data_IF_518692856548
#
_entry.id   IF_518692856548
#
_cell.length_a   1.000
_cell.length_b   1.000
_cell.length_c   1.000
_cell.angle_alpha   90.00
_cell.angle_beta   90.00
_cell.angle_gamma   90.00
#
_symmetry.space_group_name_H-M   'P 1'
#
loop_
_entity.id
_entity.type
_entity.pdbx_description
1 polymer ?
#
# COMPACT_ATOMS: atom_id res chain seq x y z
N UNK A 1 33.20 -9.07 -22.78
CA UNK A 1 32.24 -8.25 -22.49
C UNK A 1 30.75 -8.73 -22.42
N UNK A 2 30.55 -8.33 -20.97
CA UNK A 2 29.81 -8.64 -20.61
C UNK A 2 28.30 -7.98 -21.25
N UNK A 3 27.19 -8.79 -21.74
CA UNK A 3 25.67 -8.65 -22.19
C UNK A 3 25.51 -7.29 -21.60
N UNK A 4 25.34 -5.96 -21.87
CA UNK A 4 24.69 -5.13 -21.67
C UNK A 4 23.35 -5.16 -21.57
N UNK A 5 22.62 -5.79 -20.52
CA UNK A 5 21.20 -5.81 -20.14
C UNK A 5 20.56 -4.60 -19.83
N UNK A 6 19.34 -4.66 -20.29
CA UNK A 6 18.13 -3.29 -20.60
C UNK A 6 18.66 -2.56 -18.98
N UNK A 7 18.21 -1.43 -18.94
CA UNK A 7 18.02 -0.36 -17.87
C UNK A 7 17.06 -1.29 -17.08
N UNK A 8 16.25 -1.88 -17.29
CA UNK A 8 14.78 -2.29 -16.66
C UNK A 8 15.36 -3.56 -15.85
N UNK A 9 16.31 -4.42 -16.48
CA UNK A 9 16.63 -5.70 -16.31
C UNK A 9 17.84 -5.59 -15.09
N UNK A 10 18.14 -4.45 -14.96
CA UNK A 10 18.92 -4.09 -13.92
C UNK A 10 18.64 -3.42 -12.20
N UNK A 11 17.31 -2.37 -12.81
CA UNK A 11 16.75 -2.61 -11.99
C UNK A 11 15.72 -3.81 -11.32
N UNK A 12 15.41 -4.37 -11.59
CA UNK A 12 14.82 -5.70 -11.26
C UNK A 12 15.69 -5.98 -10.79
N UNK A 13 17.18 -6.47 -10.86
CA UNK A 13 17.85 -7.18 -10.48
C UNK A 13 18.44 -6.43 -9.06
N UNK A 14 18.66 -5.25 -9.09
CA UNK A 14 18.98 -4.61 -7.62
C UNK A 14 17.84 -4.84 -6.59
N UNK A 15 16.18 -4.26 -6.87
CA UNK A 15 15.34 -4.12 -6.27
C UNK A 15 15.25 -5.87 -6.07
N UNK A 16 15.37 -6.98 -6.53
CA UNK A 16 15.55 -8.23 -6.43
C UNK A 16 16.05 -8.70 -4.98
N UNK A 17 17.46 -8.19 -4.77
CA UNK A 17 18.38 -8.69 -4.45
C UNK A 17 18.44 -7.44 -3.26
N UNK A 18 18.06 -6.37 -3.41
CA UNK A 18 18.09 -5.18 -1.96
C UNK A 18 16.59 -5.61 -0.86
N UNK A 19 15.26 -6.30 -1.69
CA UNK A 19 14.04 -6.34 -0.85
C UNK A 19 14.17 -8.22 -0.68
N UNK A 20 14.68 -8.84 -1.22
CA UNK A 20 13.87 -10.10 -1.12
C UNK A 20 13.58 -10.97 0.09
N UNK A 21 13.95 -10.34 1.45
CA UNK A 21 13.40 -10.07 2.60
C UNK A 21 12.48 -9.33 2.92
N UNK A 22 12.24 -8.62 1.74
CA UNK A 22 11.34 -7.48 2.20
C UNK A 22 9.70 -7.70 2.18
N UNK A 23 9.05 -7.12 3.00
CA UNK A 23 7.59 -7.14 3.12
C UNK A 23 6.91 -6.82 1.63
N UNK A 24 7.49 -5.60 0.81
CA UNK A 24 6.35 -5.47 -0.27
C UNK A 24 7.11 -6.34 -1.64
N UNK A 25 8.20 -7.11 -1.21
CA UNK A 25 8.81 -7.68 -2.68
C UNK A 25 7.97 -9.45 -2.23
N UNK A 26 7.28 -9.68 -1.10
CA UNK A 26 6.73 -10.68 -0.69
C UNK A 26 5.04 -10.33 -1.48
N UNK A 27 4.26 -9.20 -1.41
CA UNK A 27 3.28 -8.64 -2.13
C UNK A 27 2.51 -8.18 -3.35
N UNK A 28 3.76 -7.53 -3.37
CA UNK A 28 3.93 -7.11 -4.94
C UNK A 28 4.50 -7.64 -6.10
N UNK A 29 4.08 -7.28 -6.93
CA UNK A 29 5.04 -8.35 -8.46
C UNK A 29 6.20 -7.62 -8.27
N UNK A 30 7.64 -7.88 -8.62
CA UNK A 30 8.53 -7.30 -8.45
C UNK A 30 8.96 -6.21 -9.64
N UNK A 31 7.77 -5.86 -11.19
CA UNK A 31 8.10 -5.41 -11.84
C UNK A 31 7.21 -3.97 -11.28
N UNK A 32 6.30 -3.97 -10.41
CA UNK A 32 5.71 -3.11 -9.28
C UNK A 32 6.34 -2.27 -8.16
N UNK A 33 7.34 -3.36 -7.44
CA UNK A 33 8.45 -2.72 -6.48
C UNK A 33 9.52 -2.13 -7.53
N UNK A 34 9.74 -2.42 -8.57
CA UNK A 34 10.72 -1.91 -9.67
C UNK A 34 10.25 -1.00 -10.09
N UNK A 35 9.61 -0.30 -10.68
CA UNK A 35 8.78 0.83 -10.86
C UNK A 35 8.71 1.96 -9.66
N UNK A 36 8.39 1.63 -8.33
CA UNK A 36 8.37 2.37 -7.32
C UNK A 36 9.30 3.14 -7.31
N UNK A 37 10.58 2.13 -6.60
CA UNK A 37 12.41 2.80 -6.88
C UNK A 37 12.30 3.62 -8.32
N UNK A 38 12.06 3.66 -9.32
CA UNK A 38 12.18 4.31 -10.30
C UNK A 38 11.41 5.52 -10.16
N UNK A 39 10.19 5.28 -9.56
CA UNK A 39 9.44 6.35 -9.62
C UNK A 39 9.82 7.25 -8.38
N UNK A 40 10.27 7.42 -7.35
CA UNK A 40 11.11 7.59 -6.21
C UNK A 40 12.31 8.22 -6.82
N UNK A 41 13.43 7.86 -7.38
CA UNK A 41 14.56 8.24 -7.82
C UNK A 41 14.12 9.26 -9.04
N UNK A 42 13.29 8.80 -9.43
CA UNK A 42 12.76 10.75 -10.83
C UNK A 42 12.26 11.55 -10.23
N UNK A 43 11.27 11.30 -9.86
CA UNK A 43 10.13 12.23 -8.62
C UNK A 43 10.48 12.67 -7.51
N UNK A 44 11.08 11.70 -6.83
CA UNK A 44 11.72 12.90 -5.41
C UNK A 44 12.98 13.25 -5.27
N UNK A 45 13.54 12.87 -6.02
CA UNK A 45 14.98 12.98 -6.09
C UNK A 45 15.53 13.64 -7.37
N UNK A 46 15.04 13.93 -7.98
CA UNK A 46 15.62 14.62 -9.54
C UNK A 46 16.38 13.62 -10.50
N UNK A 47 16.67 12.31 -10.10
CA UNK A 47 17.20 11.59 -11.01
C UNK A 47 16.92 12.00 -12.12
N UNK A 48 17.81 13.18 -12.94
CA UNK A 48 17.98 12.76 -14.59
C UNK A 48 17.96 11.55 -15.50
N UNK A 49 16.93 11.25 -15.74
CA UNK A 49 17.62 9.81 -16.61
C UNK A 49 18.21 9.57 -17.80
N UNK A 50 18.15 10.91 -18.31
CA UNK A 50 17.97 10.47 -20.26
C UNK A 50 19.14 10.53 -20.86
N UNK A 51 20.04 11.13 -20.21
CA UNK A 51 21.39 10.60 -21.00
C UNK A 51 22.64 9.92 -20.65
N UNK A 52 22.49 9.28 -19.57
CA UNK A 52 23.38 8.27 -18.53
C UNK A 52 22.89 7.35 -18.07
N UNK A 53 22.80 6.07 -18.31
CA UNK A 53 22.33 4.95 -17.74
C UNK A 53 23.34 4.65 -16.44
N UNK A 54 24.58 4.34 -16.95
CA UNK A 54 25.09 4.01 -15.57
C UNK A 54 25.52 5.31 -14.79
N UNK A 55 25.26 6.94 -14.94
CA UNK A 55 25.04 7.39 -13.97
C UNK A 55 23.57 7.56 -13.15
N UNK A 56 22.60 6.54 -13.94
CA UNK A 56 21.72 6.51 -12.81
C UNK A 56 21.42 5.14 -12.25
N UNK A 57 22.13 4.03 -12.89
CA UNK A 57 22.62 3.26 -11.89
C UNK A 57 22.97 3.03 -10.64
N UNK A 58 24.15 4.20 -10.84
CA UNK A 58 25.08 4.67 -9.64
C UNK A 58 24.83 5.27 -8.64
N UNK A 59 23.40 6.71 -9.06
CA UNK A 59 22.49 7.58 -8.35
C UNK A 59 21.42 6.53 -7.77
N UNK A 60 20.88 5.63 -8.36
CA UNK A 60 19.86 4.65 -7.47
C UNK A 60 20.57 3.47 -6.20
N UNK A 61 21.52 3.14 -6.34
CA UNK A 61 22.82 2.56 -5.75
C UNK A 61 22.58 3.00 -4.57
N UNK A 62 23.21 4.57 -4.62
CA UNK A 62 23.70 5.34 -3.81
C UNK A 62 22.46 6.07 -2.76
N UNK A 63 21.20 5.77 -3.43
CA UNK A 63 20.00 6.21 -2.87
C UNK A 63 19.78 5.06 -1.71
N UNK A 64 20.38 4.04 -1.41
CA UNK A 64 19.95 2.39 -0.98
C UNK A 64 21.16 2.89 0.74
N UNK A 65 21.91 4.08 0.48
CA UNK A 65 23.54 3.76 1.00
C UNK A 65 23.49 4.95 1.93
N UNK A 66 24.40 5.33 2.79
CA UNK A 66 24.10 6.46 4.00
C UNK A 66 26.42 6.60 4.28
N UNK A 67 27.10 6.91 3.01
CA UNK A 67 27.77 6.50 2.95
C UNK A 67 28.19 5.24 2.35
N UNK A 68 28.80 3.96 2.88
CA UNK A 68 28.70 2.66 2.37
C UNK A 68 27.65 1.75 3.18
N UNK A 69 27.32 2.42 4.36
CA UNK A 69 26.49 1.07 4.73
C UNK A 69 24.64 1.76 4.45
N UNK A 70 23.81 0.58 4.41
CA UNK A 70 22.63 0.62 4.63
C UNK A 70 22.22 2.11 5.46
N UNK A 71 21.13 2.90 5.40
CA UNK A 71 20.53 3.78 6.77
C UNK A 71 19.74 3.34 7.56
N UNK A 72 20.09 3.42 9.03
CA UNK A 72 18.97 2.75 9.65
C UNK A 72 17.83 3.21 10.05
N UNK A 73 16.83 3.26 10.27
CA UNK A 73 15.42 3.86 10.58
C UNK A 73 15.17 3.73 12.16
N UNK A 74 15.67 3.94 12.92
CA UNK A 74 15.30 3.45 14.70
C UNK A 74 14.24 2.85 15.13
N UNK A 75 13.24 3.68 14.65
CA UNK A 75 11.77 3.57 14.67
C UNK A 75 10.95 2.49 13.94
N UNK A 76 11.87 2.54 12.53
CA UNK A 76 11.59 0.67 12.11
C UNK A 76 12.29 -0.30 11.55
N UNK A 77 12.14 -0.81 12.77
CA UNK A 77 13.33 -1.67 12.64
C UNK A 77 13.48 -3.15 11.26
N UNK A 78 14.06 -3.35 10.79
CA UNK A 78 14.33 -3.76 9.47
C UNK A 78 14.11 -3.07 8.50
N UNK A 79 13.68 -1.47 8.38
CA UNK A 79 13.49 -0.60 7.29
C UNK A 79 15.01 -0.96 6.02
N UNK A 80 14.18 -1.10 4.87
CA UNK A 80 15.08 -0.57 3.64
C UNK A 80 14.75 0.62 2.96
N UNK A 81 15.38 1.21 3.69
CA UNK A 81 15.83 3.13 3.60
C UNK A 81 15.80 2.99 2.53
N UNK A 82 15.09 4.31 1.61
CA UNK A 82 15.40 5.20 0.47
C UNK A 82 16.03 6.54 0.75
N UNK A 83 16.76 7.03 -0.15
CA UNK A 83 17.30 8.71 0.28
C UNK A 83 16.33 9.43 0.03
N UNK A 84 15.46 10.48 0.70
CA UNK A 84 14.95 11.42 0.89
C UNK A 84 15.59 12.68 0.62
N UNK A 85 14.93 13.40 -0.49
CA UNK A 85 15.63 14.98 -1.17
C UNK A 85 15.23 15.90 -0.21
N UNK A 86 15.76 16.37 0.90
CA UNK A 86 14.86 17.35 1.44
C UNK A 86 14.71 18.95 1.38
N UNK A 87 15.49 18.80 -0.40
CA UNK A 87 15.00 19.82 -1.15
C UNK A 87 14.52 19.89 -2.96
N UNK A 88 13.35 18.97 -3.18
CA UNK A 88 12.64 18.54 -4.10
C UNK A 88 12.57 20.24 -4.87
N UNK A 89 13.61 20.59 -6.03
CA UNK A 89 13.45 21.83 -7.08
C UNK A 89 11.53 21.83 -7.57
N UNK A 90 10.84 20.93 -7.07
CA UNK A 90 9.81 21.32 -7.99
C UNK A 90 8.74 20.18 -6.87
N UNK A 91 8.77 20.52 -5.75
CA UNK A 91 7.57 19.54 -4.75
C UNK A 91 6.21 20.53 -4.84
N UNK A 92 5.40 19.95 -6.03
CA UNK A 92 4.06 20.40 -6.03
C UNK A 92 3.31 19.57 -4.76
N UNK A 93 3.30 20.94 -3.68
CA UNK A 93 2.84 20.98 -2.43
C UNK A 93 4.09 19.79 -1.33
N UNK A 94 3.94 19.86 0.13
CA UNK A 94 4.47 18.98 1.16
C UNK A 94 3.70 17.74 0.71
N UNK A 95 4.30 16.61 -0.07
CA UNK A 95 4.08 14.87 -0.56
C UNK A 95 3.93 14.68 0.84
N UNK A 96 2.27 13.70 0.82
CA UNK A 96 2.48 13.50 2.39
C UNK A 96 2.99 12.44 2.89
N UNK A 97 4.12 11.97 2.11
CA UNK A 97 4.81 11.06 2.14
C UNK A 97 5.88 11.16 3.14
N UNK A 98 5.22 10.25 3.85
CA UNK A 98 6.52 10.04 5.65
C UNK A 98 7.65 10.08 5.28
N UNK A 99 8.63 10.76 6.05
CA UNK A 99 9.70 10.87 6.19
C UNK A 99 9.98 10.29 7.75
N UNK A 100 11.59 9.77 7.80
CA UNK A 100 12.14 8.91 8.72
C UNK A 100 13.55 9.92 8.81
N UNK A 101 13.81 10.00 10.33
CA UNK A 101 14.90 10.76 10.65
C UNK A 101 15.82 9.44 10.71
N UNK A 102 17.17 9.12 10.21
CA UNK A 102 18.44 8.40 10.57
C UNK A 102 19.16 8.47 11.56
N UNK A 103 20.17 7.79 12.10
CA UNK A 103 20.94 8.12 12.94
C UNK A 103 22.19 9.28 12.86
N UNK A 104 22.14 9.51 11.47
CA UNK A 104 22.77 10.29 11.06
C UNK A 104 22.08 11.88 10.53
N UNK A 105 21.04 11.81 11.50
CA UNK A 105 20.03 13.03 11.12
C UNK A 105 19.42 13.34 9.91
N UNK A 106 19.52 12.28 8.69
CA UNK A 106 19.29 12.80 7.23
C UNK A 106 17.75 12.32 7.14
N UNK A 107 17.08 12.69 6.00
CA UNK A 107 15.43 12.47 5.77
C UNK A 107 15.47 11.17 5.11
N UNK A 108 14.54 9.78 5.00
CA UNK A 108 14.65 8.42 4.41
C UNK A 108 13.18 8.78 4.44
N UNK A 109 13.10 7.72 3.39
CA UNK A 109 11.83 7.07 3.03
C UNK A 109 12.09 5.75 3.59
N UNK A 110 10.96 5.35 4.27
CA UNK A 110 10.99 3.35 4.50
C UNK A 110 10.24 3.26 3.06
N UNK A 111 11.10 3.00 2.39
CA UNK A 111 10.80 1.97 0.73
C UNK A 111 9.83 0.66 1.25
N UNK A 112 10.61 0.02 2.24
CA UNK A 112 10.15 -1.70 2.62
C UNK A 112 10.70 -1.62 3.62
N UNK A 113 9.93 -3.33 4.30
CA UNK A 113 10.44 -3.68 5.48
C UNK A 113 10.71 -4.87 5.58
N UNK A 114 12.05 -5.35 5.61
CA UNK A 114 12.70 -7.01 6.32
C UNK A 114 12.13 -7.33 7.62
N UNK A 115 11.57 -9.03 7.10
CA UNK A 115 11.16 -9.31 8.04
C UNK A 115 11.44 -10.82 8.56
N UNK A 116 11.62 -11.22 9.46
CA UNK A 116 11.86 -12.83 9.86
C UNK A 116 11.45 -13.81 9.45
N UNK A 117 10.37 -13.76 9.75
CA UNK A 117 9.31 -14.59 8.93
C UNK A 117 8.49 -14.40 8.13
N UNK A 118 8.90 -14.53 6.72
CA UNK A 118 7.62 -14.07 5.90
C UNK A 118 6.51 -14.80 5.58
N UNK A 119 6.77 -16.06 5.95
CA UNK A 119 5.32 -16.77 6.11
C UNK A 119 4.46 -16.59 6.98
N UNK A 120 4.43 -15.30 8.56
CA UNK A 120 3.02 -14.71 8.63
C UNK A 120 2.57 -13.49 7.81
N UNK A 121 2.89 -13.01 6.59
CA UNK A 121 2.81 -12.34 6.09
C UNK A 121 1.31 -12.53 5.12
N UNK A 122 -0.02 -12.35 5.01
CA UNK A 122 -1.05 -12.11 4.57
C UNK A 122 -0.56 -12.45 2.91
N UNK A 123 -0.95 -13.00 1.89
CA UNK A 123 -0.25 -13.40 0.64
C UNK A 123 -1.92 -12.47 -0.55
N UNK A 124 -1.78 -11.17 0.37
CA UNK A 124 -3.44 -10.56 -0.70
C UNK A 124 -2.75 -10.05 -1.59
N UNK A 125 -3.52 -10.88 -2.95
CA UNK A 125 -2.84 -9.98 -4.08
C UNK A 125 -3.07 -8.64 -4.48
N UNK A 126 -2.20 -7.67 -4.54
CA UNK A 126 -2.03 -6.82 -4.93
C UNK A 126 -3.34 -6.38 -6.08
N UNK A 127 -4.21 -5.21 -5.90
CA UNK A 127 -5.21 -4.94 -7.49
C UNK A 127 -4.39 -4.28 -8.24
N UNK A 128 -4.47 -4.98 -9.64
CA UNK A 128 -3.67 -4.37 -10.49
C UNK A 128 -4.94 -3.56 -11.43
N UNK A 129 -4.79 -2.65 -11.85
CA UNK A 129 -6.15 -1.29 -12.60
C UNK A 129 -5.98 -2.02 -14.14
N UNK A 130 -6.95 -2.39 -14.62
CA UNK A 130 -7.00 -2.74 -16.06
C UNK A 130 -6.29 -3.80 -16.98
N UNK A 131 -5.73 -4.68 -15.99
CA UNK A 131 -4.81 -5.65 -16.31
C UNK A 131 -5.63 -6.74 -17.39
N UNK A 132 -6.43 -6.87 -16.92
CA UNK A 132 -6.38 -7.56 -18.39
C UNK A 132 -7.46 -6.98 -19.23
N UNK A 133 -7.63 -5.55 -19.65
CA UNK A 133 -8.49 -4.85 -20.55
C UNK A 133 -7.29 -3.89 -21.51
N UNK A 134 -6.35 -3.16 -20.30
CA UNK A 134 -5.63 -2.60 -21.65
C UNK A 134 -4.06 -2.38 -20.64
N UNK A 135 -3.10 -2.70 -21.20
CA UNK A 135 -1.35 -2.48 -21.11
C UNK A 135 -1.10 -1.27 -20.45
N UNK A 136 -1.46 -0.61 -21.52
CA UNK A 136 -0.75 0.79 -21.98
C UNK A 136 -1.74 1.98 -20.47
N UNK A 137 -3.12 1.61 -20.32
CA UNK A 137 -3.89 2.27 -19.67
C UNK A 137 -3.85 1.89 -17.74
N UNK A 138 -2.97 0.42 -18.05
CA UNK A 138 -2.75 0.09 -16.69
C UNK A 138 -1.04 0.37 -16.08
N UNK A 139 -0.45 0.80 -17.12
CA UNK A 139 0.79 2.12 -16.82
C UNK A 139 0.49 2.86 -16.78
N UNK A 140 -0.24 3.38 -17.49
CA UNK A 140 -0.62 5.27 -17.00
C UNK A 140 -1.26 5.46 -15.98
N UNK A 141 -1.52 4.38 -15.20
CA UNK A 141 -2.56 4.65 -14.12
C UNK A 141 -1.77 4.41 -12.69
N UNK A 142 -0.70 3.52 -12.91
CA UNK A 142 -0.06 2.53 -12.22
C UNK A 142 0.94 3.89 -12.04
N UNK A 143 1.89 5.11 -13.43
CA UNK A 143 2.66 6.05 -13.05
C UNK A 143 2.48 7.07 -12.14
N UNK A 144 0.97 7.15 -11.86
CA UNK A 144 0.48 8.35 -11.15
C UNK A 144 -0.14 7.89 -9.84
N UNK A 145 0.99 6.64 -9.31
CA UNK A 145 0.21 6.20 -7.98
C UNK A 145 1.20 6.28 -7.10
N UNK A 146 0.95 7.25 -5.81
CA UNK A 146 1.67 7.15 -4.75
C UNK A 146 3.15 6.12 -4.70
N UNK A 147 4.36 5.70 -4.94
CA UNK A 147 4.98 4.84 -5.21
C UNK A 147 5.39 4.22 -3.49
N UNK A 148 5.52 5.38 -2.26
CA UNK A 148 5.50 5.07 -1.00
C UNK A 148 4.75 4.19 -0.47
N UNK A 149 4.78 3.28 0.42
CA UNK A 149 3.76 2.24 1.63
C UNK A 149 3.87 3.41 2.98
N UNK A 150 2.92 3.26 2.89
CA UNK A 150 1.94 4.27 4.32
C UNK A 150 2.18 3.51 5.50
N UNK A 151 3.79 3.16 6.10
CA UNK A 151 3.96 2.19 7.36
C UNK A 151 3.15 2.88 8.38
N UNK A 152 2.49 2.01 9.65
CA UNK A 152 1.97 2.03 10.29
C UNK A 152 2.92 2.43 11.56
N UNK A 153 3.12 3.18 12.05
CA UNK A 153 4.53 3.17 13.61
C UNK A 153 3.64 4.00 14.33
N UNK A 154 3.84 2.95 15.75
CA UNK A 154 3.06 3.42 16.68
C UNK A 154 4.07 4.76 17.15
N UNK A 155 3.70 5.60 18.21
CA UNK A 155 4.66 6.63 18.75
C UNK A 155 5.37 5.98 19.66
N UNK A 156 4.73 4.65 20.28
CA UNK A 156 5.49 3.68 21.41
C UNK A 156 6.94 3.15 20.64
N UNK A 157 7.13 3.07 18.99
CA UNK A 157 8.03 2.63 18.20
C UNK A 157 7.24 0.99 17.85
N UNK A 158 7.73 0.34 17.28
CA UNK A 158 7.35 -0.89 16.70
C UNK A 158 6.86 -0.54 15.02
N UNK A 159 6.72 -1.69 14.61
CA UNK A 159 5.96 -1.83 13.51
C UNK A 159 4.47 -2.53 13.40
N UNK A 160 3.64 -1.75 12.96
CA UNK A 160 2.00 -2.32 12.66
C UNK A 160 1.31 -2.02 14.34
N UNK A 161 -0.12 -2.39 14.09
CA UNK A 161 -0.70 -2.13 14.82
C UNK A 161 -1.87 -3.55 14.88
N UNK A 162 -2.59 -4.20 16.40
CA UNK A 162 -3.44 -4.97 15.89
C UNK A 162 -4.90 -4.48 15.54
N UNK A 163 -5.37 -5.97 14.81
CA UNK A 163 -6.49 -4.76 13.91
C UNK A 163 -7.88 -4.89 14.59
N UNK A 164 -7.53 -5.79 16.05
CA UNK A 164 -8.60 -5.41 17.12
C UNK A 164 -8.73 -4.50 17.73
N UNK A 165 -7.38 -3.64 17.57
CA UNK A 165 -7.48 -2.40 17.79
C UNK A 165 -8.38 -1.45 17.65
N UNK A 166 -9.49 -0.98 18.99
CA UNK A 166 -10.72 0.30 18.49
C UNK A 166 -10.40 1.51 18.74
N UNK A 167 -9.33 1.64 20.02
CA UNK A 167 -8.63 2.94 20.22
C UNK A 167 -7.74 3.71 19.36
N UNK A 168 -8.22 5.06 19.92
CA UNK A 168 -7.14 6.03 18.24
C UNK A 168 -5.98 6.14 18.97
N UNK A 169 -4.68 5.25 17.65
CA UNK A 169 -3.65 5.43 18.62
C UNK A 169 -3.22 6.48 18.23
N UNK A 170 -1.59 6.70 18.66
CA UNK A 170 -0.81 7.48 18.23
C UNK A 170 0.27 7.39 17.48
N UNK A 171 0.01 7.50 16.40
CA UNK A 171 1.09 7.22 15.03
C UNK A 171 2.42 8.66 14.71
N UNK A 172 3.13 8.21 14.34
CA UNK A 172 4.32 8.95 13.99
C UNK A 172 4.25 10.38 12.72
N UNK A 173 2.84 9.25 11.99
CA UNK A 173 2.25 10.26 10.81
C UNK A 173 0.99 10.28 10.73
N UNK A 174 -0.01 9.69 11.68
CA UNK A 174 -1.21 9.90 11.73
C UNK A 174 -2.05 11.50 11.34
N UNK A 175 -1.33 12.47 11.91
CA UNK A 175 -2.09 13.58 11.71
C UNK A 175 -2.06 14.13 10.12
N UNK A 176 -0.95 12.91 9.46
CA UNK A 176 -0.52 14.07 7.94
C UNK A 176 -1.55 13.59 7.30
N UNK A 177 -2.02 14.90 6.30
CA UNK A 177 -3.14 14.84 5.34
C UNK A 177 -2.83 13.78 4.41
N UNK A 178 -4.25 13.18 3.94
CA UNK A 178 -3.79 11.49 3.13
C UNK A 178 -4.52 12.35 1.93
N UNK A 179 -3.48 12.97 0.94
CA UNK A 179 -3.75 13.32 -0.37
C UNK A 179 -3.57 12.97 -1.98
N UNK A 180 -3.96 13.12 -2.70
CA UNK A 180 -3.65 12.28 -3.78
C UNK A 180 -2.26 12.89 -4.63
N UNK A 181 -1.81 12.29 -5.52
CA UNK A 181 -0.54 12.47 -6.00
C UNK A 181 -0.48 13.86 -6.54
N UNK A 182 -0.97 14.60 -6.72
CA UNK A 182 -1.13 16.11 -7.27
C UNK A 182 -1.63 17.27 -5.85
N UNK A 183 -1.46 16.35 -4.97
CA UNK A 183 -1.19 17.54 -3.81
C UNK A 183 -3.12 17.48 -3.63
N UNK A 184 -4.02 17.15 -3.79
CA UNK A 184 -5.33 17.26 -4.10
C UNK A 184 -5.89 16.75 -2.18
N UNK A 185 -6.75 16.94 -1.58
CA UNK A 185 -7.55 16.15 -0.12
C UNK A 185 -7.88 14.66 -1.07
N UNK A 186 -8.24 13.86 -0.43
CA UNK A 186 -9.03 12.63 -0.54
C UNK A 186 -9.77 12.57 -0.52
N UNK A 187 -11.25 12.82 -0.74
CA UNK A 187 -12.71 12.41 0.14
C UNK A 187 -12.92 11.26 0.57
N UNK A 188 -12.87 10.40 -0.87
CA UNK A 188 -12.89 8.88 -0.15
C UNK A 188 -12.13 8.29 -0.68
N UNK A 189 -11.97 6.75 -0.40
CA UNK A 189 -11.17 5.78 -1.05
C UNK A 189 -11.28 4.46 -0.83
N UNK A 190 -11.13 3.77 -1.76
CA UNK A 190 -11.49 1.99 -1.68
C UNK A 190 -10.72 1.77 -1.01
N UNK A 191 -11.14 0.21 -0.18
CA UNK A 191 -10.08 -0.29 0.36
C UNK A 191 -10.49 -1.93 -0.39
N UNK A 192 -9.36 -2.49 -1.07
CA UNK A 192 -9.46 -3.33 -2.29
C UNK A 192 -8.24 -4.29 -1.74
N UNK A 193 -8.41 -5.65 -1.29
CA UNK A 193 -7.89 -6.90 -1.75
C UNK A 193 -8.57 -8.13 -1.57
N UNK A 194 -7.68 -9.55 -2.21
CA UNK A 194 -8.08 -10.78 -2.02
C UNK A 194 -7.53 -11.72 -1.02
N UNK A 195 -8.02 -11.96 0.16
CA UNK A 195 -7.91 -12.88 1.01
C UNK A 195 -7.50 -14.16 0.08
N UNK A 196 -6.75 -14.81 0.31
CA UNK A 196 -6.81 -16.21 -0.40
C UNK A 196 -8.04 -17.10 0.04
N UNK A 197 -8.61 -17.56 -0.65
CA UNK A 197 -10.07 -18.54 -0.35
C UNK A 197 -11.01 -17.91 -0.16
N UNK A 198 -11.07 -16.83 -0.59
CA UNK A 198 -12.23 -15.88 -0.71
C UNK A 198 -12.55 -14.86 -2.12
N UNK A 199 -13.82 -14.28 -1.83
CA UNK A 199 -13.86 -13.24 -3.01
C UNK A 199 -12.94 -12.10 -2.43
N UNK A 200 -12.86 -11.14 -3.62
CA UNK A 200 -12.60 -10.16 -3.65
C UNK A 200 -13.15 -9.15 -2.75
N UNK A 201 -12.57 -8.53 -1.52
CA UNK A 201 -13.34 -7.17 -1.01
C UNK A 201 -13.00 -5.77 -1.63
N UNK A 202 -14.18 -5.01 -2.06
CA UNK A 202 -13.78 -3.59 -2.21
C UNK A 202 -14.84 -3.07 -1.35
N UNK A 203 -14.10 -2.13 -0.58
CA UNK A 203 -15.08 -1.15 0.28
C UNK A 203 -14.67 0.18 0.54
N UNK A 204 -15.59 0.93 -0.06
CA UNK A 204 -15.24 2.54 0.25
C UNK A 204 -15.51 3.12 1.49
N UNK A 205 -14.65 3.92 2.12
CA UNK A 205 -14.18 4.51 3.16
C UNK A 205 -14.16 6.34 2.71
N UNK A 206 -15.21 6.78 3.84
CA UNK A 206 -14.90 8.12 3.73
C UNK A 206 -13.64 9.08 4.53
N UNK A 207 -12.50 9.33 3.80
CA UNK A 207 -11.54 10.33 4.39
C UNK A 207 -12.34 11.42 4.65
N UNK A 208 -12.63 11.97 4.01
CA UNK A 208 -13.56 13.41 4.54
C UNK A 208 -14.62 13.34 5.32
N UNK A 209 -14.27 13.57 6.45
CA UNK A 209 -14.93 13.87 8.12
C UNK A 209 -15.41 15.41 8.25
N UNK A 210 -16.04 15.77 9.26
CA UNK A 210 -16.68 17.01 10.20
C UNK A 210 -15.96 16.49 11.43
N UNK A 211 -14.96 16.32 11.65
CA UNK A 211 -14.21 15.76 13.17
C UNK A 211 -12.82 16.05 12.64
N UNK A 212 -12.04 16.36 13.91
CA UNK A 212 -10.51 16.89 13.48
C UNK A 212 -9.89 15.97 13.24
N UNK A 213 -10.42 14.75 12.70
CA UNK A 213 -8.77 13.60 12.23
C UNK A 213 -9.90 13.72 10.39
N UNK A 214 -10.57 14.96 9.84
CA UNK A 214 -10.63 14.95 8.48
C UNK A 214 -9.57 14.77 8.03
N UNK A 215 -9.29 14.12 7.01
CA UNK A 215 -8.56 13.98 5.15
C UNK A 215 -7.15 13.70 6.18
N UNK A 216 -7.12 12.84 7.34
CA UNK A 216 -5.80 12.45 7.68
C UNK A 216 -5.82 10.72 7.76
N UNK A 217 -4.41 10.58 7.86
CA UNK A 217 -4.02 9.38 8.04
C UNK A 217 -4.09 8.35 8.88
N UNK A 218 -4.80 9.03 9.94
CA UNK A 218 -4.98 8.11 11.19
C UNK A 218 -7.07 7.64 10.54
N UNK A 219 -7.41 8.76 10.15
CA UNK A 219 -8.95 8.43 9.66
C UNK A 219 -8.62 7.25 8.30
N UNK A 220 -8.02 7.68 7.30
CA UNK A 220 -7.90 5.71 6.12
C UNK A 220 -7.48 4.73 7.63
N UNK A 221 -6.98 4.78 8.47
CA UNK A 221 -6.30 3.14 9.08
C UNK A 221 -7.42 3.25 10.15
N UNK A 222 -8.42 3.97 10.37
CA UNK A 222 -9.24 3.30 11.18
C UNK A 222 -10.62 2.65 10.30
N UNK A 223 -10.59 3.19 9.13
CA UNK A 223 -11.38 2.85 8.09
C UNK A 223 -11.10 1.49 7.49
N UNK A 224 -10.11 1.39 7.06
CA UNK A 224 -8.86 -0.31 6.76
C UNK A 224 -9.59 -0.64 7.68
N UNK A 225 -8.71 -0.80 9.00
CA UNK A 225 -8.88 -1.19 10.04
C UNK A 225 -10.14 -2.19 10.24
N UNK A 226 -11.45 -1.36 10.14
CA UNK A 226 -13.10 -2.06 10.15
C UNK A 226 -13.38 -2.69 9.26
N UNK A 227 -12.50 -2.09 7.82
CA UNK A 227 -13.38 -2.91 6.65
C UNK A 227 -12.87 -4.11 7.00
N UNK A 228 -11.47 -4.58 7.57
CA UNK A 228 -10.53 -6.05 7.69
C UNK A 228 -11.42 -6.73 8.71
N UNK A 229 -11.78 -5.96 9.60
CA UNK A 229 -12.84 -6.68 11.31
C UNK A 229 -13.71 -7.41 10.80
N UNK A 230 -14.45 -6.58 9.52
CA UNK A 230 -16.10 -6.48 9.28
C UNK A 230 -15.53 -7.94 8.46
N UNK A 231 -14.55 -8.24 7.52
CA UNK A 231 -14.06 -9.15 6.14
C UNK A 231 -14.04 -10.31 7.35
N UNK A 232 -13.48 -10.45 8.31
CA UNK A 232 -13.33 -11.21 9.11
C UNK A 232 -14.61 -11.99 9.75
N UNK A 233 -15.27 -11.02 10.22
CA UNK A 233 -16.58 -10.99 11.09
C UNK A 233 -17.71 -11.68 10.19
N UNK A 234 -17.60 -11.67 8.89
CA UNK A 234 -18.55 -11.91 8.01
C UNK A 234 -18.41 -13.10 7.06
N UNK A 235 -16.92 -13.52 7.51
CA UNK A 235 -16.55 -14.86 6.74
C UNK A 235 -16.13 -15.88 7.78
N UNK A 236 -16.59 -15.79 8.95
CA UNK A 236 -16.33 -16.83 10.12
C UNK A 236 -17.07 -18.42 10.04
N UNK A 237 -18.09 -18.11 9.17
CA UNK A 237 -18.57 -19.67 8.69
C UNK A 237 -18.67 -19.86 6.91
N UNK A 238 -17.92 -19.08 6.55
CA UNK A 238 -17.68 -19.04 5.06
C UNK A 238 -16.71 -20.12 4.67
N UNK A 239 -16.45 -21.20 3.81
CA UNK A 239 -15.78 -22.45 3.50
C UNK A 239 -14.62 -21.80 3.19
N UNK A 240 -13.59 -21.68 3.50
CA UNK A 240 -12.11 -21.62 2.70
C UNK A 240 -11.98 -22.58 1.88
N UNK A 241 -11.17 -22.23 0.66
CA UNK A 241 -10.80 -23.50 -0.49
C UNK A 241 -9.05 -23.52 -0.03
N UNK A 242 -8.35 -22.43 1.10
CA UNK A 242 -7.29 -22.56 1.79
C UNK A 242 -7.01 -22.27 3.23
N UNK A 243 -7.10 -24.01 3.80
CA UNK A 243 -7.68 -23.90 5.31
C UNK A 243 -6.48 -23.13 6.20
N UNK A 244 -5.23 -23.29 5.45
CA UNK A 244 -3.78 -22.22 6.06
C UNK A 244 -4.74 -20.90 6.50
N UNK A 245 -5.45 -20.53 5.47
CA UNK A 245 -5.65 -18.66 5.84
C UNK A 245 -7.29 -18.76 6.06
N UNK A 246 -7.71 -19.74 6.44
CA UNK A 246 -9.51 -19.78 6.96
C UNK A 246 -9.36 -19.32 8.04
N UNK A 247 -10.67 -17.88 7.90
CA UNK A 247 -10.83 -16.98 9.05
C UNK A 247 -11.95 -17.88 9.72
N UNK A 248 -11.74 -17.02 11.05
CA UNK A 248 -12.70 -17.94 11.62
C UNK A 248 -12.49 -17.83 13.15
N UNK A 249 -13.76 -18.30 13.80
CA UNK A 249 -13.01 -18.15 15.68
C UNK A 249 -12.62 -19.58 16.19
N UNK A 250 -12.46 -20.56 15.26
CA UNK A 250 -12.47 -22.08 15.80
C UNK A 250 -10.77 -22.02 15.55
N UNK A 251 -10.24 -23.26 16.65
CA UNK A 251 -8.63 -23.89 16.76
C UNK A 251 -8.34 -23.74 14.96
N UNK A 252 -7.03 -23.21 14.82
CA UNK A 252 -6.33 -23.03 13.56
C UNK A 252 -7.22 -22.19 12.70
N UNK A 253 -8.06 -21.38 12.82
CA UNK A 253 -8.68 -20.44 11.74
C UNK A 253 -7.92 -19.33 12.50
N UNK A 254 -8.27 -18.09 11.51
CA UNK A 254 -7.44 -16.66 11.51
C UNK A 254 -8.60 -15.61 11.90
N UNK A 255 -8.41 -15.12 13.23
CA UNK A 255 -9.26 -14.28 14.00
C UNK A 255 -8.32 -13.25 13.59
N UNK A 256 -9.74 -11.76 13.81
CA UNK A 256 -9.01 -10.39 13.59
C UNK A 256 -7.99 -10.11 14.90
N UNK A 257 -8.11 -10.72 16.08
CA UNK A 257 -7.03 -11.05 17.28
C UNK A 257 -5.62 -11.31 16.58
N UNK A 258 -5.52 -12.12 16.01
CA UNK A 258 -4.33 -12.61 15.21
C UNK A 258 -3.87 -11.84 14.19
N UNK A 259 -4.38 -10.74 13.81
CA UNK A 259 -3.66 -9.97 12.55
C UNK A 259 -3.18 -8.04 13.26
N UNK A 260 -2.13 -8.03 12.86
CA UNK A 260 -1.21 -7.15 12.66
C UNK A 260 -1.67 -6.54 11.31
N UNK A 261 -1.93 -5.28 11.29
CA UNK A 261 -1.89 -4.15 10.14
C UNK A 261 -0.75 -3.73 10.62
N UNK A 262 0.19 -3.62 9.15
CA UNK A 262 1.33 -3.22 8.83
C UNK A 262 1.78 -2.10 7.98
N UNK A 263 0.99 -2.13 7.17
CA UNK A 263 0.70 -0.85 6.06
C UNK A 263 -0.45 -0.52 5.16
N UNK A 264 -0.37 0.48 4.48
CA UNK A 264 -1.34 0.90 3.42
C UNK A 264 -0.69 1.09 2.39
N UNK A 265 -0.93 0.22 1.25
CA UNK A 265 -0.16 0.67 0.26
C UNK A 265 -1.41 1.14 -0.94
N UNK A 266 -0.91 2.51 -2.01
CA UNK A 266 -1.94 3.20 -2.97
C UNK A 266 -1.62 2.25 -4.13
N UNK A 267 -2.91 1.73 -4.32
CA UNK A 267 -2.69 0.97 -6.27
C UNK A 267 -3.34 1.29 -6.89
N UNK A 268 -4.37 2.84 -6.95
CA UNK A 268 -4.82 3.34 -7.73
C UNK A 268 -4.74 4.73 -6.95
N UNK A 269 -4.86 5.52 -8.05
CA UNK A 269 -5.36 7.11 -7.59
C UNK A 269 -6.98 7.12 -6.51
N UNK A 270 -7.85 6.36 -6.72
CA UNK A 270 -9.25 6.01 -5.81
C UNK A 270 -8.99 4.70 -5.05
N UNK A 271 -7.89 3.78 -4.91
CA UNK A 271 -8.14 2.44 -3.92
C UNK A 271 -6.42 2.17 -3.19
N UNK A 272 -6.60 1.59 -2.65
CA UNK A 272 -5.59 1.17 -1.80
C UNK A 272 -5.80 -0.09 -1.03
N UNK A 273 -4.54 -0.96 -0.67
CA UNK A 273 -4.27 -2.31 -0.25
C UNK A 273 -3.91 -2.56 1.17
N UNK A 274 -4.44 -3.07 2.22
CA UNK A 274 -3.72 -3.48 3.58
C UNK A 274 -2.84 -4.43 3.51
N UNK A 275 -1.61 -4.37 4.26
CA UNK A 275 -0.43 -5.13 4.03
C UNK A 275 -0.77 -5.74 5.93
N UNK A 276 -1.33 -6.77 5.92
CA UNK A 276 -1.36 -7.49 7.24
C UNK A 276 -0.33 -8.92 7.40
N UNK A 277 -0.23 -9.06 8.42
CA UNK A 277 0.81 -9.93 9.27
C UNK A 277 -0.10 -10.79 10.17
N UNK A 278 0.04 -12.15 10.34
CA UNK A 278 -0.47 -13.17 11.46
C UNK A 278 0.51 -13.03 12.92
N UNK A 279 0.09 -12.39 13.89
CA UNK A 279 0.48 -12.73 15.49
C UNK A 279 1.68 -13.61 15.15
N UNK A 280 3.07 -13.42 15.47
CA UNK A 280 3.46 -14.83 16.02
C UNK A 280 3.06 -15.57 16.65
N UNK A 281 2.02 -15.42 18.02
CA UNK A 281 1.47 -15.70 19.19
C UNK A 281 0.74 -17.20 18.44
N UNK A 282 0.75 -17.21 16.55
CA UNK A 282 -0.15 -18.17 15.76
C UNK A 282 0.99 -18.57 14.71
N UNK A 283 2.10 -18.80 15.02
CA UNK A 283 2.56 -19.39 13.98
C UNK A 283 2.17 -20.57 13.91
N UNK A 284 1.87 -21.43 12.81
CA UNK A 284 1.09 -22.14 12.33
C UNK A 284 1.66 -23.21 13.09
N UNK A 285 1.17 -24.00 13.56
CA UNK A 285 1.25 -25.39 14.42
C UNK A 285 1.22 -25.88 12.62
N UNK A 286 2.01 -25.95 12.25
CA UNK A 286 1.94 -26.91 10.99
C UNK A 286 2.54 -28.17 11.20
N UNK A 287 1.26 -29.14 11.01
CA UNK A 287 1.09 -30.19 11.49
C UNK A 287 2.58 -31.29 12.46
N UNK A 288 2.74 -31.15 13.61
CA UNK A 288 3.94 -31.27 14.45
C UNK A 288 3.79 -33.04 14.14
N UNK A 289 4.56 -32.86 13.32
CA UNK A 289 4.87 -34.24 13.20
C UNK A 289 5.14 -35.24 14.31
N UNK A 290 3.91 -36.13 14.96
CA UNK A 290 3.63 -36.36 15.99
C UNK A 290 5.07 -37.09 16.99
N UNK A 291 5.54 -35.60 17.97
CA UNK A 291 7.12 -36.01 18.40
C UNK A 291 7.55 -37.20 18.50
N UNK A 292 8.08 -38.24 17.76
CA UNK A 292 8.23 -39.20 17.30
C UNK A 292 8.07 -40.02 18.82
N UNK A 293 6.94 -40.57 19.14
CA UNK A 293 6.88 -41.15 20.24
C UNK A 293 8.13 -42.43 20.52
N UNK A 294 8.68 -42.21 21.39
CA UNK A 294 10.36 -43.06 21.44
C UNK A 294 9.97 -44.36 21.32
N UNK A 295 9.97 -44.93 20.20
CA UNK A 295 9.18 -46.67 20.45
C UNK A 295 10.88 -46.83 20.41
N UNK A 296 10.64 -48.12 21.58
CA UNK A 296 11.64 -48.07 22.24
C UNK A 296 12.72 -48.80 21.23
N UNK A 297 13.64 -48.75 21.88
CA UNK A 297 14.84 -49.34 20.89
C UNK A 297 14.64 -50.92 20.97
N UNK A 298 14.44 -51.62 19.64
CA UNK A 298 14.38 -52.93 19.80
C UNK A 298 15.79 -53.22 20.19
N UNK A 299 15.73 -54.45 21.27
CA UNK A 299 16.77 -54.79 21.58
C UNK A 299 17.39 -56.09 19.89
N UNK A 300 18.52 -55.79 19.71
CA UNK A 300 19.28 -56.81 19.29
C UNK A 300 18.38 -58.16 19.19
N UNK A 301 18.20 -58.68 17.51
CA UNK A 301 17.63 -59.81 17.38
C UNK A 301 18.13 -59.89 15.94
N UNK A 302 19.46 -60.59 16.22
CA UNK A 302 20.27 -61.23 14.77
C UNK A 302 19.46 -61.89 13.97
N UNK A 303 19.44 -60.62 12.51
CA UNK A 303 18.84 -61.86 11.37
C UNK A 303 20.08 -62.09 10.11
N UNK A 304 20.03 -63.27 10.23
CA UNK A 304 21.34 -64.18 9.08
C UNK A 304 21.06 -63.31 8.32
N UNK A 305 22.40 -62.55 7.34
CA UNK A 305 22.32 -62.30 6.11
C UNK A 305 22.08 -63.37 5.28
N UNK A 306 21.10 -63.13 3.79
CA UNK A 306 20.87 -63.92 3.36
C UNK A 306 22.17 -63.15 1.73
N UNK A 307 22.08 -64.21 0.64
CA UNK A 307 23.68 -63.92 0.15
C UNK A 307 23.33 -63.12 -1.34
N UNK A 308 24.31 -62.58 -1.74
CA UNK A 308 24.51 -61.97 -2.66
C UNK A 308 24.50 -62.74 -3.93
N UNK A 309 23.71 -62.08 -4.88
CA UNK A 309 23.16 -62.30 -6.42
C UNK A 309 23.59 -61.29 -7.18
N UNK A 310 24.35 -61.31 -8.27
CA UNK A 310 24.33 -61.07 -9.66
C UNK A 310 23.91 -59.59 -10.52
N UNK A 311 24.49 -58.85 -10.85
CA UNK A 311 24.19 -58.48 -12.81
C UNK A 311 22.98 -58.34 -13.11
N UNK A 312 22.28 -57.67 -13.77
CA UNK A 312 21.71 -57.09 -14.69
C UNK A 312 21.82 -55.94 -15.17
N UNK A 313 22.69 -55.99 -16.34
CA UNK A 313 22.92 -55.33 -18.00
C UNK A 313 21.85 -54.28 -18.07
N UNK A 314 21.81 -53.14 -18.70
CA UNK A 314 20.82 -52.01 -18.71
C UNK A 314 20.41 -52.49 -20.32
N UNK A 315 19.34 -52.37 -20.94
CA UNK A 315 18.89 -52.16 -22.43
C UNK A 315 19.11 -50.56 -22.71
N UNK A 316 19.79 -50.28 -23.56
CA UNK A 316 19.58 -49.29 -24.59
C UNK A 316 18.04 -49.54 -25.51
N UNK A 317 17.40 -48.86 -25.54
CA UNK A 317 16.43 -48.82 -26.68
C UNK A 317 15.46 -47.28 -26.52
N UNK A 318 16.37 -46.79 -27.92
CA UNK A 318 16.09 -45.86 -28.78
C UNK A 318 14.22 -45.67 -28.70
N UNK A 319 13.40 -44.78 -28.66
CA UNK A 319 12.07 -44.30 -29.45
C UNK A 319 11.60 -42.87 -29.70
N UNK A 320 11.80 -42.76 -30.69
CA UNK A 320 11.48 -42.11 -31.47
C UNK A 320 10.06 -41.47 -31.24
N UNK A 321 9.83 -40.23 -30.88
CA UNK A 321 8.34 -39.38 -30.49
C UNK A 321 7.99 -38.69 -31.62
N UNK A 322 6.86 -39.19 -32.20
CA UNK A 322 6.18 -38.57 -33.46
C UNK A 322 5.06 -37.90 -32.69
N UNK A 323 5.04 -36.53 -32.91
CA UNK A 323 3.80 -35.39 -32.95
C UNK A 323 3.03 -35.57 -33.87
N UNK A 324 1.13 -35.88 -33.14
CA UNK A 324 0.55 -36.10 -34.01
C UNK A 324 -0.38 -34.63 -34.35
N UNK A 325 -0.18 -34.42 -35.75
CA UNK A 325 -0.98 -33.14 -36.10
C UNK A 325 -2.40 -33.41 -35.34
N UNK A 326 -2.48 -32.21 -34.94
CA UNK A 326 -3.90 -31.98 -34.05
C UNK A 326 -3.85 -30.61 -35.09
N UNK A 327 -4.86 -31.01 -36.18
CA UNK A 327 -5.95 -30.51 -37.43
C UNK A 327 -7.13 -29.46 -36.21
N UNK A 328 -6.92 -28.00 -36.32
CA UNK A 328 -8.29 -27.18 -35.69
C UNK A 328 -8.92 -26.68 -36.39
N UNK A 329 -10.13 -27.33 -36.28
CA UNK A 329 -11.08 -27.04 -37.00
C UNK A 329 -11.43 -25.49 -36.81
N UNK A 330 -12.08 -25.03 -37.88
CA UNK A 330 -12.50 -23.26 -37.79
C UNK A 330 -13.59 -23.39 -37.59
N UNK A 331 -13.89 -22.71 -36.01
CA UNK A 331 -15.28 -22.82 -35.25
C UNK A 331 -15.90 -21.09 -36.00
N UNK A 332 -16.95 -21.06 -36.41
CA UNK A 332 -17.40 -20.13 -36.96
C UNK A 332 -18.27 -19.30 -35.70
N UNK A 333 -17.74 -18.27 -35.36
CA UNK A 333 -18.62 -16.74 -34.34
C UNK A 333 -20.45 -16.62 -35.17
N UNK A 334 -20.82 -17.33 -34.31
CA UNK A 334 -22.48 -16.66 -34.27
C UNK A 334 -22.09 -15.19 -33.91
N UNK A 335 -22.88 -14.13 -34.54
CA UNK A 335 -22.90 -12.82 -34.52
C UNK A 335 -24.09 -12.81 -33.68
N UNK A 336 -24.47 -12.31 -32.27
CA UNK A 336 -25.25 -12.03 -31.72
C UNK A 336 -25.75 -10.31 -31.92
N UNK A 337 -26.98 -10.27 -32.04
CA UNK A 337 -27.71 -9.40 -32.47
C UNK A 337 -27.55 -7.97 -31.37
N UNK A 338 -27.01 -7.17 -31.19
CA UNK A 338 -27.64 -5.83 -30.46
C UNK A 338 -28.67 -5.56 -30.53
N UNK A 339 -29.59 -5.52 -29.81
CA UNK A 339 -31.01 -5.15 -29.68
C UNK A 339 -31.52 -4.49 -27.99
N UNK A 340 -31.74 -2.98 -28.12
CA UNK A 340 -32.87 -2.88 -27.08
C UNK A 340 -32.25 -2.62 -25.90
N UNK A 341 -31.70 -1.64 -25.35
CA UNK A 341 -32.53 -0.53 -23.72
C UNK A 341 -32.22 0.68 -24.03
N UNK A 342 -33.42 1.14 -24.62
CA UNK A 342 -33.76 2.25 -24.76
C UNK A 342 -34.21 3.03 -22.71
N UNK A 343 -33.15 4.31 -22.63
CA UNK A 343 -33.23 4.36 -21.15
C UNK A 343 -34.26 5.81 -21.16
N UNK A 344 -35.07 5.97 -21.04
CA UNK A 344 -36.35 6.87 -20.55
C UNK A 344 -35.86 8.01 -19.43
N UNK A 345 -35.08 9.29 -19.65
CA UNK A 345 -35.03 10.72 -19.19
C UNK A 345 -36.34 10.89 -18.59
N UNK A 346 -36.96 10.47 -17.27
CA UNK A 346 -38.23 11.35 -16.63
C UNK A 346 -38.82 11.21 -15.60
N UNK A 347 -37.55 10.49 -14.88
CA UNK A 347 -38.40 10.51 -13.40
C UNK A 347 -37.07 10.48 -12.11
N UNK A 348 -36.73 11.52 -12.39
CA UNK A 348 -35.68 12.61 -11.28
C UNK A 348 -36.30 14.20 -11.66
N UNK A 349 -37.47 14.68 -10.81
CA UNK A 349 -37.67 15.72 -10.59
C UNK A 349 -38.90 16.21 -9.72
N UNK A 350 -38.71 15.41 -8.12
CA UNK A 350 -39.38 16.02 -7.23
C UNK A 350 -38.76 15.51 -6.08
N UNK A 351 -38.88 16.72 -4.98
CA UNK A 351 -37.83 16.95 -3.50
C UNK A 351 -36.42 17.83 -3.76
N UNK A 352 -36.87 18.87 -3.99
CA UNK A 352 -35.90 20.10 -3.46
C UNK A 352 -36.98 21.59 -2.86
N UNK A 353 -37.26 20.80 -1.58
CA UNK A 353 -37.52 22.48 -0.67
C UNK A 353 -36.40 22.30 0.21
N UNK A 354 -35.98 23.64 0.11
CA UNK A 354 -35.04 23.49 1.47
C UNK A 354 -35.90 24.31 2.82
N UNK A 355 -34.81 23.40 3.67
CA UNK A 355 -35.41 24.29 4.71
C UNK A 355 -35.28 25.32 4.86
N UNK A 356 -35.95 26.53 5.76
CA UNK A 356 -36.37 27.69 6.39
C UNK A 356 -35.56 27.63 7.64
N UNK A 357 -34.28 28.56 7.41
CA UNK A 357 -33.40 28.68 8.65
C UNK A 357 -34.55 29.87 9.74
N UNK A 358 -34.53 29.13 11.17
CA UNK A 358 -35.26 30.39 11.90
C UNK A 358 -33.77 30.91 12.78
N UNK A 359 -33.74 32.33 12.73
CA UNK A 359 -32.73 33.18 13.44
C UNK A 359 -32.94 32.70 15.17
N UNK A 360 -31.80 32.89 15.27
CA UNK A 360 -31.11 32.44 17.03
C UNK A 360 -31.77 33.87 17.87
N UNK A 361 -32.82 33.51 18.70
CA UNK A 361 -33.25 34.80 19.68
C UNK A 361 -31.91 34.81 20.60
N UNK A 362 -31.61 36.25 21.04
CA UNK A 362 -30.62 36.75 22.34
C UNK A 362 -31.57 36.71 23.23
N UNK A 363 -30.74 35.85 23.96
CA UNK A 363 -31.24 35.55 26.11
C UNK A 363 -30.13 36.82 26.32
N UNK A 364 -30.98 37.72 27.08
CA UNK A 364 -30.16 38.31 27.88
C UNK A 364 -29.44 37.90 29.35
N UNK A 365 -27.93 38.42 29.70
CA UNK A 365 -27.62 37.69 30.68
C UNK A 365 -28.12 38.37 32.10
N UNK A 366 -28.60 37.65 32.78
CA UNK A 366 -29.18 38.24 34.76
C UNK A 366 -28.58 37.90 35.61
N UNK A 367 -27.72 39.13 36.30
CA UNK A 367 -26.98 38.95 37.54
C UNK A 367 -27.00 37.53 38.77
N UNK A 368 -26.31 37.34 39.21
CA UNK A 368 -26.16 37.10 41.10
C UNK A 368 -24.87 36.23 41.79
N UNK A 369 -24.12 37.20 42.47
CA UNK A 369 -23.62 36.97 43.39
C UNK A 369 -22.80 35.74 43.77
N UNK A 370 -21.45 36.56 44.40
CA UNK A 370 -20.15 36.17 45.52
C UNK A 370 -20.67 34.61 46.71
N UNK A 371 -19.41 34.49 46.84
CA UNK A 371 -18.74 33.74 47.87
C UNK A 371 -17.03 33.47 48.15
N UNK A 372 -16.58 34.34 48.82
CA UNK A 372 -15.58 34.84 49.57
C UNK A 372 -14.90 33.21 49.64
N UNK A 373 -13.43 33.11 49.65
CA UNK A 373 -12.56 33.42 50.89
C UNK A 373 -11.33 32.59 50.32
N UNK A 374 -9.96 33.37 50.28
CA UNK A 374 -8.85 32.78 51.34
C UNK A 374 -7.85 31.64 50.52
N UNK A 375 -6.80 31.44 51.22
CA UNK A 375 -5.64 32.02 51.07
C UNK A 375 -4.47 31.33 50.76
N UNK A 376 -3.27 31.77 49.83
CA UNK A 376 -1.93 31.33 50.88
C UNK A 376 -0.80 31.47 49.48
N UNK A 377 0.19 32.38 49.80
CA UNK A 377 1.53 32.86 49.06
C UNK A 377 2.16 32.11 48.48
N UNK A 378 2.77 31.98 47.70
CA UNK A 378 4.45 32.10 47.42
C UNK A 378 5.24 32.98 46.26
N UNK A 379 5.60 34.22 46.18
CA UNK A 379 6.01 34.92 45.35
C UNK A 379 7.63 34.23 44.77
N UNK A 380 7.30 34.55 43.64
CA UNK A 380 8.85 34.34 42.23
C UNK A 380 8.49 35.42 41.25
N UNK A 381 9.29 36.75 41.56
CA UNK A 381 9.36 37.72 40.30
C UNK A 381 10.04 37.11 38.93
N UNK A 382 9.40 37.45 38.07
CA UNK A 382 9.76 37.71 36.39
C UNK A 382 8.93 38.41 35.63
N UNK A 383 10.36 39.40 34.84
CA UNK A 383 9.17 40.17 34.00
C UNK A 383 8.53 40.28 32.68
N UNK A 384 7.27 39.56 32.59
CA UNK A 384 6.20 39.31 31.26
C UNK A 384 6.43 41.01 30.70
N UNK A 385 6.94 40.86 29.46
CA UNK A 385 7.10 42.09 28.46
C UNK A 385 5.07 41.73 27.99
N UNK A 386 4.11 42.99 28.38
CA UNK A 386 2.97 42.59 27.47
C UNK A 386 2.94 42.98 25.76
N UNK A 387 1.63 42.87 25.62
CA UNK A 387 1.58 42.36 24.03
C UNK A 387 1.05 44.54 23.71
N UNK A 388 1.74 44.36 22.07
CA UNK A 388 0.83 45.13 21.52
C UNK A 388 0.27 44.95 20.54
N UNK A 389 -1.13 45.58 20.59
CA UNK A 389 -2.61 45.77 20.38
C UNK A 389 -2.38 45.86 18.52
N UNK A 390 -2.52 45.01 18.21
CA UNK A 390 -2.97 45.65 16.32
C UNK A 390 -4.24 45.10 15.54
N UNK A 391 -4.99 45.77 15.17
CA UNK A 391 -6.15 46.35 14.61
C UNK A 391 -6.63 45.03 13.93
N UNK A 392 -7.86 44.61 14.31
CA UNK A 392 -8.87 43.82 13.00
C UNK A 392 -9.33 44.53 12.20
N UNK A 393 -8.91 44.04 10.78
CA UNK A 393 -9.76 44.54 9.46
C UNK A 393 -9.99 43.98 9.11
N UNK A 394 -11.69 43.69 8.96
CA UNK A 394 -12.65 42.69 8.30
C UNK A 394 -12.18 43.67 6.77
N UNK A 395 -12.27 42.76 5.89
CA UNK A 395 -12.43 42.58 4.73
C UNK A 395 -13.17 41.60 4.24
N UNK A 396 -15.01 41.77 3.89
CA UNK A 396 -15.16 40.97 3.16
C UNK A 396 -14.98 40.99 1.99
N UNK A 397 -14.31 39.63 1.16
CA UNK A 397 -14.73 39.39 -0.39
C UNK A 397 -15.12 37.83 -0.62
N UNK A 398 -16.28 38.44 -1.16
CA UNK A 398 -17.49 37.60 -2.05
C UNK A 398 -16.98 35.80 -2.42
N UNK A 399 -16.48 35.33 -1.92
CA UNK A 399 -16.26 33.76 -2.73
C UNK A 399 -17.38 33.49 -3.53
N UNK A 400 -17.42 33.48 -4.97
CA UNK A 400 -18.20 32.56 -5.65
C UNK A 400 -18.41 31.51 -6.14
N UNK A 401 -19.11 30.70 -5.70
CA UNK A 401 -19.51 28.90 -6.30
C UNK A 401 -19.16 28.56 -7.50
N UNK A 402 -18.19 28.52 -8.13
CA UNK A 402 -17.87 28.32 -9.50
C UNK A 402 -18.12 26.82 -9.46
N UNK A 403 -19.38 26.10 -9.72
CA UNK A 403 -19.34 24.80 -9.99
C UNK A 403 -18.78 24.35 -11.24
N UNK A 404 -17.59 23.60 -11.77
CA UNK A 404 -16.74 23.04 -12.23
C UNK A 404 -17.28 21.90 -12.70
N UNK A 405 -17.83 21.88 -13.79
CA UNK A 405 -18.48 20.56 -14.40
C UNK A 405 -17.38 20.02 -15.35
N UNK A 406 -16.39 19.72 -14.55
CA UNK A 406 -14.69 19.17 -15.46
C UNK A 406 -15.28 17.45 -16.48
N UNK A 407 -15.99 17.67 -17.28
CA UNK A 407 -15.58 16.33 -17.86
C UNK A 407 -14.11 17.05 -19.05
N UNK A 408 -13.23 16.04 -18.36
CA UNK A 408 -11.78 15.57 -19.36
C UNK A 408 -11.61 15.60 -20.46
N UNK A 409 -11.48 16.82 -21.64
CA UNK A 409 -10.92 16.36 -22.70
C UNK A 409 -9.85 15.75 -23.06
N UNK A 410 -10.46 14.55 -24.02
CA UNK A 410 -8.81 13.72 -24.62
C UNK A 410 -8.00 14.53 -24.94
N UNK A 411 -7.88 15.64 -25.37
CA UNK A 411 -6.52 16.13 -26.01
C UNK A 411 -5.63 17.16 -24.88
N UNK A 412 -5.87 16.65 -23.41
CA UNK A 412 -4.76 16.70 -22.35
C UNK A 412 -3.98 15.56 -22.01
N UNK A 413 -4.69 14.55 -22.35
CA UNK A 413 -3.51 13.50 -22.48
C UNK A 413 -2.55 13.32 -23.14
N UNK A 414 -2.52 14.01 -24.20
CA UNK A 414 -1.15 13.74 -25.43
C UNK A 414 0.15 14.54 -25.06
N UNK A 415 -0.64 15.88 -23.83
CA UNK A 415 0.44 16.26 -23.98
C UNK A 415 1.52 15.74 -22.81
N UNK A 416 0.68 15.54 -21.92
CA UNK A 416 1.34 14.67 -20.51
C UNK A 416 2.13 13.58 -20.72
N UNK A 417 1.49 12.73 -21.79
CA UNK A 417 1.97 11.32 -22.26
C UNK A 417 3.66 11.70 -22.51
N UNK A 418 3.99 13.25 -23.26
CA UNK A 418 5.15 13.18 -23.58
C UNK A 418 6.22 13.26 -22.38
N UNK A 419 5.65 13.80 -21.52
CA UNK A 419 6.74 14.05 -20.44
C UNK A 419 6.86 13.23 -19.67
N UNK A 420 6.23 11.65 -19.74
CA UNK A 420 6.61 10.77 -18.86
C UNK A 420 6.37 9.27 -19.61
N UNK A 421 6.82 9.25 -20.94
CA UNK A 421 6.96 8.20 -21.59
C UNK A 421 8.66 8.19 -22.40
N UNK A 422 9.41 8.19 -21.48
CA UNK A 422 10.61 7.91 -22.04
C UNK A 422 11.30 6.33 -22.96
N UNK A 423 10.25 6.02 -23.85
CA UNK A 423 10.04 4.60 -24.66
C UNK A 423 9.67 4.56 -25.58
N UNK A 424 8.49 5.43 -26.27
CA UNK A 424 7.95 5.63 -27.70
C UNK A 424 8.95 6.50 -28.47
N UNK A 425 10.29 5.55 -28.91
CA UNK A 425 10.57 5.83 -29.74
C UNK A 425 10.66 4.54 -31.23
N UNK A 426 9.74 4.79 -31.84
CA UNK A 426 9.46 3.72 -33.15
C UNK A 426 10.99 3.10 -33.30
N UNK A 427 10.08 1.51 -32.94
CA UNK A 427 10.69 0.53 -33.93
C UNK A 427 10.66 0.72 -35.57
N UNK A 428 11.34 1.13 -36.13
CA UNK A 428 11.50 0.56 -37.81
C UNK A 428 13.02 1.22 -37.94
N UNK A 429 13.51 0.19 -38.14
CA UNK A 429 14.80 -0.38 -39.13
C UNK A 429 14.20 -1.51 -39.45
N UNK A 430 13.88 -1.92 -40.82
CA UNK A 430 14.34 -3.37 -41.55
C UNK A 430 14.94 -2.70 -42.73
N UNK A 431 15.82 -3.13 -43.43
CA UNK A 431 16.13 -3.58 -44.69
C UNK A 431 17.27 -2.20 -45.26
N UNK A 432 18.57 -2.31 -44.95
CA UNK A 432 19.37 -2.85 -46.13
C UNK A 432 20.80 -3.10 -45.60
#
# INVERSE_FOLDING_TARGET
>A
MGSSGSPADWISTLVKTRHQRGILHRVLPLEDLSRRVSLITTRFNNGAVHNCPDMYRNLVKSYYLDGDTPPTIPIIPGAIAFFANPNPPHEPAPLSTPKYECTKRKLWHALDVEVEDETCIVPLAAYVPYKDQSYGRTRSVLSRVDPLPFWVVPRAGGLGIPVETRDRLDLHHGDVVFRNIDGNPRTTVSVRFTWPGYEAVDKQIRVDSKGDDSGTYNRVLDGVLRVIRNFVSENTETPCEDPLWAVGNSFGQISAKNLVLLAIVVVSRGAITPIVQLCDSLAPIGPSLPEAVDVPEPLDEAFETPPTSSVISPPEASSSFTMPSMLIPSSEFPSTDTNLFSFDPATYAEYSQPPSFQTPQTVDPGHGHNCNAALDTFDTATPILAPSASTKGYSDDHMLDLVYDGHPNEEDFAYMDQLNNPMAYSEDWTCF
#
